data_IF_588161027038
#
_entry.id   IF_588161027038
#
_cell.length_a   1.000
_cell.length_b   1.000
_cell.length_c   1.000
_cell.angle_alpha   90.00
_cell.angle_beta   90.00
_cell.angle_gamma   90.00
#
_symmetry.space_group_name_H-M   'P 1'
#
loop_
_entity.id
_entity.type
_entity.pdbx_description
1 polymer ?
#
# COMPACT_ATOMS: atom_id res chain seq x y z
N UNK A 1 9.27 -25.00 10.38
CA UNK A 1 9.57 -24.62 11.73
C UNK A 1 10.16 -23.41 11.78
N UNK A 2 9.61 -22.43 11.63
CA UNK A 2 9.56 -20.84 11.77
C UNK A 2 10.79 -20.56 12.77
N UNK A 3 11.72 -19.94 11.90
CA UNK A 3 12.91 -19.32 12.68
C UNK A 3 13.32 -18.49 13.99
N UNK A 4 13.93 -18.71 15.02
CA UNK A 4 13.78 -18.07 16.27
C UNK A 4 13.77 -16.78 16.04
N UNK A 5 14.44 -16.13 15.45
CA UNK A 5 14.63 -14.63 14.97
C UNK A 5 13.15 -14.07 14.77
N UNK A 6 11.99 -15.07 14.37
CA UNK A 6 10.67 -14.58 13.87
C UNK A 6 10.35 -14.60 14.91
N UNK A 7 9.86 -15.41 16.30
CA UNK A 7 9.10 -15.18 17.29
C UNK A 7 9.54 -14.14 17.88
N UNK A 8 11.04 -13.98 18.35
CA UNK A 8 11.55 -12.94 18.68
C UNK A 8 11.16 -11.30 18.30
N UNK A 9 10.98 -11.00 16.88
CA UNK A 9 10.41 -9.98 16.47
C UNK A 9 9.28 -9.75 16.88
N UNK A 10 8.22 -10.86 16.94
CA UNK A 10 6.61 -10.86 16.72
C UNK A 10 6.14 -10.36 18.49
N UNK A 11 7.16 -11.22 19.15
CA UNK A 11 7.39 -10.91 20.65
C UNK A 11 7.43 -9.27 20.82
N UNK A 12 8.88 -8.39 20.28
CA UNK A 12 9.27 -7.31 20.20
C UNK A 12 8.11 -6.49 20.07
N UNK A 13 6.96 -6.82 18.56
CA UNK A 13 6.68 -5.67 17.92
C UNK A 13 4.89 -5.85 18.98
N UNK A 14 4.37 -6.95 18.94
CA UNK A 14 3.52 -7.09 20.12
C UNK A 14 3.86 -6.34 21.27
N UNK A 15 4.79 -6.39 22.10
CA UNK A 15 5.33 -5.86 23.48
C UNK A 15 5.23 -4.27 23.62
N UNK A 16 5.79 -3.93 22.11
CA UNK A 16 5.52 -2.08 21.97
C UNK A 16 3.80 -1.72 21.71
N UNK A 17 3.17 -2.76 20.86
CA UNK A 17 1.73 -2.73 20.70
C UNK A 17 1.13 -2.56 21.97
N UNK A 18 1.31 -3.43 22.30
CA UNK A 18 0.75 -3.58 24.11
C UNK A 18 0.67 -2.74 24.97
N UNK A 19 2.57 -2.38 25.12
CA UNK A 19 2.56 -1.02 25.98
C UNK A 19 1.09 -0.08 26.38
N UNK A 20 0.93 0.46 24.97
CA UNK A 20 -0.14 1.78 24.70
C UNK A 20 -1.80 1.11 25.64
N UNK A 21 -2.26 -0.32 25.25
CA UNK A 21 -3.60 -0.69 25.12
C UNK A 21 -3.13 -1.14 27.11
N UNK A 22 -2.11 -1.49 27.43
CA UNK A 22 -2.23 -1.81 28.96
C UNK A 22 -2.06 -0.94 29.70
N UNK A 23 -1.77 0.36 29.41
CA UNK A 23 -2.27 1.55 29.87
C UNK A 23 -3.53 2.48 29.65
N UNK A 24 -4.09 2.28 28.27
CA UNK A 24 -5.34 2.55 28.28
C UNK A 24 -6.15 1.76 28.58
N UNK A 25 -6.69 0.45 28.88
CA UNK A 25 -7.71 0.29 29.29
C UNK A 25 -8.07 0.18 30.95
N UNK A 26 -6.72 0.53 31.89
CA UNK A 26 -7.38 0.75 33.08
C UNK A 26 -7.84 2.52 33.20
N UNK A 27 -6.99 3.32 32.57
CA UNK A 27 -7.48 4.76 32.43
C UNK A 27 -9.07 4.48 31.77
N UNK A 28 -9.64 3.88 30.72
CA UNK A 28 -11.08 3.84 30.33
C UNK A 28 -11.85 3.48 31.18
N UNK A 29 -11.47 2.18 32.05
CA UNK A 29 -12.57 1.22 33.10
C UNK A 29 -12.60 2.33 34.72
N UNK A 30 -11.41 3.13 34.60
CA UNK A 30 -11.19 4.33 36.04
C UNK A 30 -12.29 5.57 35.44
N UNK A 31 -12.22 6.07 34.30
CA UNK A 31 -13.00 6.92 33.55
C UNK A 31 -14.41 6.97 34.36
N UNK A 32 -15.08 5.43 33.56
CA UNK A 32 -16.22 5.12 33.42
C UNK A 32 -16.10 4.98 35.13
N UNK A 33 -15.56 4.14 35.70
CA UNK A 33 -16.37 4.01 37.26
C UNK A 33 -16.56 5.18 38.06
N UNK A 34 -15.59 6.18 37.85
CA UNK A 34 -15.80 7.66 38.32
C UNK A 34 -16.90 8.31 37.55
N UNK A 35 -17.75 8.31 35.99
CA UNK A 35 -19.34 8.61 35.86
C UNK A 35 -20.38 7.48 36.28
N UNK A 36 -19.87 6.51 36.75
CA UNK A 36 -21.45 5.60 37.23
C UNK A 36 -21.12 5.96 39.00
N UNK A 37 -19.90 6.29 39.30
CA UNK A 37 -20.27 7.17 41.01
C UNK A 37 -20.92 8.24 41.48
N UNK A 38 -20.74 9.18 39.81
CA UNK A 38 -21.63 10.16 40.19
C UNK A 38 -22.81 10.65 40.00
N UNK A 39 -23.16 9.40 39.62
CA UNK A 39 -24.82 8.72 38.92
C UNK A 39 -25.28 7.69 40.74
N UNK A 40 -24.16 7.51 41.43
CA UNK A 40 -24.43 6.09 42.55
C UNK A 40 -24.49 5.02 41.63
N UNK A 41 -24.18 4.73 40.87
CA UNK A 41 -24.07 3.24 40.05
C UNK A 41 -22.92 2.52 40.29
N UNK A 42 -21.98 2.79 41.10
CA UNK A 42 -20.69 2.45 41.20
C UNK A 42 -21.06 1.02 41.92
N UNK A 43 -20.85 -0.22 41.53
CA UNK A 43 -21.25 -1.36 41.83
C UNK A 43 -22.99 -1.66 42.10
N UNK A 44 -23.27 -1.42 40.78
CA UNK A 44 -24.64 -1.75 39.90
C UNK A 44 -23.87 -3.03 38.83
N UNK A 45 -25.10 -3.88 38.67
CA UNK A 45 -25.28 -4.99 37.49
C UNK A 45 -24.49 -4.07 36.35
N UNK A 46 -25.00 -2.78 35.92
CA UNK A 46 -24.01 -2.16 34.89
C UNK A 46 -23.38 -1.93 34.82
N UNK A 47 -22.93 -1.34 35.85
CA UNK A 47 -21.33 -0.85 36.04
C UNK A 47 -20.35 -2.33 35.50
N UNK A 48 -20.66 -3.44 35.95
CA UNK A 48 -19.76 -4.65 36.05
C UNK A 48 -20.13 -5.24 34.61
N UNK A 49 -21.34 -5.39 33.73
CA UNK A 49 -21.51 -5.38 32.19
C UNK A 49 -20.33 -4.37 31.87
N UNK A 50 -20.90 -3.07 31.55
CA UNK A 50 -19.59 -2.63 30.73
C UNK A 50 -18.28 -2.71 31.45
N UNK A 51 -17.65 -3.21 32.59
CA UNK A 51 -16.65 -3.44 32.67
C UNK A 51 -16.23 -4.55 31.54
N UNK A 52 -17.41 -6.17 32.34
CA UNK A 52 -16.84 -7.01 31.40
C UNK A 52 -16.69 -6.92 29.91
N UNK A 53 -17.78 -5.83 29.46
CA UNK A 53 -17.77 -5.38 27.43
C UNK A 53 -16.35 -5.00 27.07
N UNK A 54 -15.95 -4.36 28.14
CA UNK A 54 -14.92 -3.93 28.13
C UNK A 54 -13.24 -4.17 27.63
N UNK A 55 -13.04 -5.48 28.67
CA UNK A 55 -12.45 -6.71 28.98
C UNK A 55 -12.73 -7.54 27.06
N UNK A 56 -13.81 -7.71 27.03
CA UNK A 56 -14.21 -8.30 25.73
C UNK A 56 -13.42 -7.59 24.58
N UNK A 57 -13.56 -6.50 24.44
CA UNK A 57 -13.00 -5.75 23.60
C UNK A 57 -11.65 -5.54 23.28
N UNK A 58 -11.05 -5.09 24.92
CA UNK A 58 -9.50 -5.37 24.88
C UNK A 58 -8.65 -7.02 24.19
N UNK A 59 -9.39 -7.68 24.41
CA UNK A 59 -9.08 -9.09 24.01
C UNK A 59 -8.96 -9.07 23.10
N UNK A 60 -10.49 -8.57 22.27
CA UNK A 60 -10.42 -8.71 20.63
C UNK A 60 -9.05 -7.88 20.07
N UNK A 61 -9.45 -6.42 20.40
CA UNK A 61 -8.25 -5.87 19.79
C UNK A 61 -6.36 -6.09 19.96
N UNK A 62 -6.23 -6.94 21.42
CA UNK A 62 -5.23 -7.34 20.99
C UNK A 62 -4.70 -8.43 20.26
N UNK A 63 -6.11 -9.18 20.00
CA UNK A 63 -5.69 -10.43 19.40
C UNK A 63 -5.68 -9.92 17.76
N UNK A 64 -5.99 -9.08 17.24
CA UNK A 64 -5.76 -8.53 15.84
C UNK A 64 -4.52 -7.87 15.68
N UNK A 65 -4.30 -7.04 16.87
CA UNK A 65 -3.12 -6.66 17.20
C UNK A 65 -1.78 -7.79 17.30
N UNK A 66 -2.02 -8.74 17.56
CA UNK A 66 -1.57 -9.94 17.80
C UNK A 66 -0.84 -10.38 16.02
N UNK A 67 -2.30 -10.88 15.65
CA UNK A 67 -2.36 -11.15 14.20
C UNK A 67 -1.22 -10.34 13.19
N UNK A 68 -1.95 -9.37 13.01
CA UNK A 68 -1.00 -8.37 11.98
C UNK A 68 0.53 -8.22 12.61
N UNK A 69 0.60 -8.37 14.20
CA UNK A 69 1.95 -8.37 13.56
C UNK A 69 2.56 -9.41 13.59
N UNK A 70 2.17 -10.39 13.90
CA UNK A 70 2.66 -11.98 13.06
C UNK A 70 2.61 -12.16 11.44
N UNK A 71 2.07 -11.80 10.99
CA UNK A 71 1.64 -11.29 9.80
C UNK A 71 2.82 -10.24 8.99
N UNK A 72 2.80 -9.24 9.53
CA UNK A 72 3.75 -8.24 8.85
C UNK A 72 5.61 -8.89 9.39
N UNK A 73 5.36 -9.48 10.40
CA UNK A 73 7.02 -10.07 10.49
C UNK A 73 7.47 -11.18 9.32
N UNK A 74 6.02 -12.21 9.39
CA UNK A 74 6.45 -13.25 8.08
C UNK A 74 6.78 -12.91 6.74
N UNK A 75 5.72 -11.60 6.18
CA UNK A 75 6.10 -10.89 5.32
C UNK A 75 7.27 -10.20 5.49
N UNK A 76 7.59 -9.89 6.01
CA UNK A 76 9.13 -8.95 6.56
C UNK A 76 10.22 -9.94 6.29
N UNK A 77 10.00 -11.18 6.61
CA UNK A 77 11.28 -11.97 6.86
C UNK A 77 11.53 -12.86 5.93
N UNK A 78 10.32 -13.03 4.94
CA UNK A 78 9.90 -14.09 3.72
C UNK A 78 10.20 -15.51 4.10
N UNK A 79 9.81 -15.75 5.49
CA UNK A 79 9.78 -17.28 5.83
C UNK A 79 9.89 -17.91 4.84
N UNK A 80 10.09 -18.93 4.88
CA UNK A 80 9.43 -20.42 3.89
C UNK A 80 8.15 -20.86 4.20
N UNK A 81 7.38 -21.39 2.90
CA UNK A 81 6.19 -21.87 3.02
C UNK A 81 6.77 -23.20 3.71
N UNK A 82 6.16 -23.92 4.56
CA UNK A 82 6.43 -25.62 5.28
C UNK A 82 5.08 -25.91 5.51
N UNK A 83 4.53 -26.91 5.03
CA UNK A 83 3.40 -27.99 5.47
C UNK A 83 2.44 -27.85 6.73
N UNK A 84 3.32 -27.30 7.64
CA UNK A 84 3.12 -27.48 8.92
C UNK A 84 2.98 -25.47 9.51
N UNK A 85 3.09 -24.95 8.44
CA UNK A 85 2.91 -23.70 9.01
C UNK A 85 1.86 -22.44 9.74
N UNK A 86 0.60 -23.57 9.68
CA UNK A 86 -0.32 -22.64 9.74
C UNK A 86 -0.61 -23.43 11.73
N UNK A 87 -0.26 -24.50 12.15
CA UNK A 87 -0.12 -25.12 13.04
C UNK A 87 0.98 -24.42 14.18
N UNK A 88 2.05 -24.19 13.59
CA UNK A 88 2.98 -23.06 14.14
C UNK A 88 2.78 -21.76 14.31
N UNK A 89 2.32 -21.00 13.46
CA UNK A 89 1.49 -19.97 13.72
C UNK A 89 0.02 -20.12 14.63
N UNK A 90 -0.22 -20.92 14.75
CA UNK A 90 -1.59 -20.79 15.39
C UNK A 90 -0.84 -21.23 17.27
N UNK A 91 0.37 -22.21 17.40
CA UNK A 91 1.38 -22.47 18.47
C UNK A 91 1.84 -21.11 19.00
N UNK A 92 2.05 -19.89 18.37
CA UNK A 92 2.61 -19.14 18.27
C UNK A 92 1.59 -17.96 18.67
N UNK A 93 0.44 -17.87 18.14
CA UNK A 93 -1.19 -16.67 18.40
C UNK A 93 -1.41 -17.51 19.75
N UNK A 94 -1.62 -18.78 20.22
CA UNK A 94 -1.78 -19.16 21.52
C UNK A 94 -1.12 -18.81 22.60
N UNK A 95 0.39 -18.86 22.33
CA UNK A 95 1.19 -18.82 23.61
C UNK A 95 1.07 -16.90 24.02
N UNK A 96 1.23 -16.22 22.63
CA UNK A 96 0.64 -15.05 23.41
C UNK A 96 -0.42 -14.48 23.62
N UNK A 97 -1.39 -15.23 23.14
CA UNK A 97 -3.14 -15.23 23.30
C UNK A 97 -3.33 -15.67 25.01
N UNK A 98 -2.70 -16.43 25.43
CA UNK A 98 -2.73 -17.27 26.58
C UNK A 98 -1.93 -16.15 28.04
N UNK A 99 -1.05 -15.32 27.37
CA UNK A 99 -0.19 -14.33 28.02
C UNK A 99 -1.37 -12.84 28.35
N UNK A 100 -2.32 -12.32 27.14
CA UNK A 100 -3.27 -11.07 26.97
C UNK A 100 -4.45 -12.02 27.91
N UNK A 101 -4.83 -13.00 27.83
CA UNK A 101 -5.91 -13.46 28.69
C UNK A 101 -5.69 -13.53 30.12
N UNK A 102 -4.53 -13.93 31.01
CA UNK A 102 -4.00 -13.54 32.08
C UNK A 102 -4.26 -12.34 32.81
N UNK A 103 -3.58 -11.95 31.81
CA UNK A 103 -3.03 -10.01 32.22
C UNK A 103 -4.72 -9.38 32.19
N UNK A 104 -5.67 -9.56 30.77
CA UNK A 104 -6.78 -9.11 31.33
C UNK A 104 -8.34 -9.56 32.04
N UNK A 105 -7.69 -10.84 32.46
CA UNK A 105 -8.48 -11.46 33.25
C UNK A 105 -8.29 -11.04 34.96
N UNK A 106 -6.93 -10.94 35.28
CA UNK A 106 -6.50 -10.12 36.43
C UNK A 106 -6.84 -8.94 36.59
N UNK A 107 -7.48 -8.03 35.68
CA UNK A 107 -7.94 -6.77 35.39
C UNK A 107 -9.65 -7.11 35.80
N UNK A 108 -10.13 -8.06 35.30
CA UNK A 108 -11.51 -8.19 35.16
C UNK A 108 -12.04 -8.46 36.69
N UNK A 109 -10.94 -10.21 37.66
CA UNK A 109 -10.99 -10.06 38.74
C UNK A 109 -11.37 -9.03 39.95
N UNK A 110 -10.09 -8.42 39.89
CA UNK A 110 -9.67 -7.11 40.33
C UNK A 110 -10.96 -5.82 40.77
N UNK A 111 -11.22 -6.00 39.37
CA UNK A 111 -12.89 -4.81 39.67
C UNK A 111 -13.90 -5.96 39.74
N UNK A 112 -14.16 -7.01 39.96
CA UNK A 112 -15.11 -7.74 40.60
C UNK A 112 -15.03 -8.29 41.71
N UNK A 113 -13.75 -8.05 42.67
CA UNK A 113 -13.74 -8.43 43.86
C UNK A 113 -14.65 -7.94 45.03
N UNK A 114 -15.51 -7.29 45.01
CA UNK A 114 -16.55 -6.74 45.34
C UNK A 114 -17.71 -7.12 44.76
N UNK A 115 -17.56 -7.52 43.59
CA UNK A 115 -19.27 -8.22 42.90
C UNK A 115 -19.84 -9.60 43.51
N UNK A 116 -20.96 -9.79 43.99
CA UNK A 116 -21.67 -10.29 44.41
C UNK A 116 -21.25 -12.09 43.65
N UNK A 117 -21.65 -13.46 44.26
CA UNK A 117 -20.69 -14.43 43.40
C UNK A 117 -21.41 -15.21 42.05
N UNK A 118 -22.84 -14.20 42.35
CA UNK A 118 -24.49 -14.70 40.76
C UNK A 118 -23.78 -14.10 39.96
N UNK A 119 -22.96 -12.68 40.20
CA UNK A 119 -22.67 -11.76 38.90
C UNK A 119 -21.12 -12.18 38.41
N UNK A 120 -20.33 -12.71 39.34
CA UNK A 120 -18.78 -13.02 38.71
C UNK A 120 -19.37 -14.27 38.18
N UNK A 121 -20.40 -15.23 38.06
CA UNK A 121 -20.32 -16.64 37.54
C UNK A 121 -21.19 -15.94 36.13
N UNK A 122 -22.17 -15.10 35.85
CA UNK A 122 -22.28 -14.41 34.72
C UNK A 122 -21.59 -13.93 33.72
N UNK A 123 -20.30 -13.08 34.50
CA UNK A 123 -19.56 -12.33 33.34
C UNK A 123 -17.91 -13.28 33.58
N UNK A 124 -17.90 -14.67 32.98
CA UNK A 124 -16.91 -15.39 32.49
C UNK A 124 -16.74 -14.96 31.10
N UNK A 125 -15.21 -15.61 30.84
CA UNK A 125 -14.53 -14.92 29.42
C UNK A 125 -14.66 -15.76 28.79
N UNK A 126 -15.01 -16.78 28.93
CA UNK A 126 -14.47 -18.17 28.43
C UNK A 126 -15.35 -18.28 26.76
N UNK A 127 -16.92 -18.07 26.89
CA UNK A 127 -17.12 -17.93 25.43
C UNK A 127 -16.59 -16.59 24.33
N UNK A 128 -16.10 -16.16 25.14
CA UNK A 128 -15.59 -14.75 24.55
C UNK A 128 -14.13 -15.36 24.16
N UNK A 129 -13.23 -15.83 24.69
CA UNK A 129 -12.15 -16.21 24.43
C UNK A 129 -12.09 -17.51 23.25
N UNK A 130 -13.16 -18.34 23.25
CA UNK A 130 -13.06 -19.24 22.65
C UNK A 130 -13.67 -18.47 21.04
N UNK A 131 -14.45 -17.36 20.70
CA UNK A 131 -15.01 -17.03 19.98
C UNK A 131 -13.89 -16.08 18.93
N UNK A 132 -12.91 -15.46 19.51
CA UNK A 132 -11.68 -14.96 19.87
C UNK A 132 -10.81 -15.76 19.18
N UNK A 133 -10.81 -16.60 19.22
CA UNK A 133 -9.44 -17.92 19.42
C UNK A 133 -9.77 -18.02 17.63
N UNK A 134 -11.24 -19.09 17.86
CA UNK A 134 -11.41 -19.81 16.45
C UNK A 134 -11.49 -18.44 15.24
N UNK A 135 -11.66 -17.38 15.57
CA UNK A 135 -11.86 -16.19 14.52
C UNK A 135 -10.15 -16.05 14.16
N UNK A 136 -9.46 -16.01 14.99
CA UNK A 136 -8.26 -16.03 14.46
C UNK A 136 -7.30 -17.18 13.81
N UNK A 137 -7.88 -18.40 14.39
CA UNK A 137 -7.48 -19.62 13.87
C UNK A 137 -7.91 -19.83 12.04
N UNK A 138 -8.85 -19.17 11.84
CA UNK A 138 -9.78 -19.23 10.37
C UNK A 138 -8.94 -18.34 9.71
N UNK A 139 -8.74 -17.12 10.31
CA UNK A 139 -7.20 -15.88 9.09
C UNK A 139 -5.95 -16.74 8.98
N UNK A 140 -5.62 -17.25 10.01
CA UNK A 140 -4.15 -17.94 9.53
C UNK A 140 -4.15 -19.02 9.41
N UNK A 141 -5.30 -20.36 8.98
CA UNK A 141 -5.58 -20.72 7.79
C UNK A 141 -5.84 -20.22 6.63
N UNK A 142 -6.70 -18.99 6.44
CA UNK A 142 -7.19 -18.78 5.30
C UNK A 142 -6.01 -17.89 4.89
N UNK A 143 -4.85 -17.64 5.74
CA UNK A 143 -3.70 -16.72 5.16
C UNK A 143 -2.44 -17.84 4.63
N UNK A 144 -2.65 -19.09 5.49
CA UNK A 144 -0.99 -19.95 4.54
C UNK A 144 -2.13 -20.60 3.39
N UNK A 145 -3.14 -20.55 3.47
CA UNK A 145 -3.63 -20.92 1.96
C UNK A 145 -3.68 -20.01 0.93
N UNK A 146 -3.53 -18.44 1.13
CA UNK A 146 -3.18 -17.72 0.42
C UNK A 146 -1.65 -17.62 0.02
N UNK A 147 -0.97 -18.26 0.67
CA UNK A 147 0.12 -17.98 0.61
C UNK A 147 0.65 -19.67 -0.72
N UNK A 148 -0.02 -20.56 -0.11
CA UNK A 148 -0.20 -21.63 -1.05
C UNK A 148 -0.87 -21.37 -2.30
N UNK A 149 -1.66 -20.34 -2.57
CA UNK A 149 -2.14 -20.49 -3.64
C UNK A 149 -1.81 -19.59 -4.64
N UNK A 150 -0.47 -18.38 -3.85
CA UNK A 150 0.24 -17.89 -4.91
C UNK A 150 1.42 -18.77 -5.80
N UNK A 151 1.96 -19.59 -5.05
CA UNK A 151 2.84 -20.18 -6.77
C UNK A 151 2.31 -21.25 -7.35
N UNK A 152 1.02 -21.25 -7.22
CA UNK A 152 0.01 -21.87 -8.35
C UNK A 152 -0.43 -21.02 -9.16
N UNK A 153 -0.07 -19.85 -8.76
CA UNK A 153 -0.80 -18.73 -9.85
C UNK A 153 0.80 -17.76 -10.38
N UNK A 154 2.29 -18.46 -10.01
CA UNK A 154 3.26 -18.36 -11.07
C UNK A 154 3.83 -18.96 -11.47
N UNK A 155 3.16 -20.51 -11.40
CA UNK A 155 3.17 -21.53 -12.89
C UNK A 155 3.33 -21.07 -14.18
N UNK A 156 2.27 -20.02 -14.38
CA UNK A 156 2.40 -19.22 -15.41
C UNK A 156 2.90 -17.64 -15.38
N UNK A 157 4.03 -17.78 -16.28
CA UNK A 157 4.87 -16.60 -15.99
C UNK A 157 3.70 -15.70 -16.64
N UNK A 158 2.80 -15.04 -15.93
CA UNK A 158 1.99 -13.98 -15.81
C UNK A 158 3.04 -12.12 -15.96
N UNK A 159 3.20 -12.31 -16.99
CA UNK A 159 3.98 -10.78 -17.04
C UNK A 159 2.87 -9.90 -16.72
N UNK A 160 2.93 -9.61 -15.51
CA UNK A 160 2.02 -8.55 -15.06
C UNK A 160 1.95 -7.41 -15.87
N UNK A 161 1.08 -7.09 -17.14
CA UNK A 161 1.00 -6.00 -18.25
C UNK A 161 0.39 -5.17 -17.33
N UNK A 162 0.60 -4.00 -16.83
CA UNK A 162 -0.06 -3.02 -16.42
C UNK A 162 -0.04 -1.94 -17.75
N UNK A 163 -1.44 -1.78 -18.63
CA UNK A 163 -1.77 -0.68 -19.53
C UNK A 163 -2.07 0.75 -19.03
N UNK A 164 -1.22 1.57 -18.97
CA UNK A 164 -1.46 2.92 -18.43
C UNK A 164 -1.44 4.18 -19.91
N UNK A 165 -2.46 4.32 -19.78
CA UNK A 165 -2.47 5.24 -20.76
C UNK A 165 -2.65 6.77 -20.38
N UNK A 166 -1.94 7.37 -19.40
CA UNK A 166 -1.50 8.88 -18.95
C UNK A 166 -0.43 8.88 -18.27
N UNK A 167 -0.34 9.76 -17.40
CA UNK A 167 0.85 10.10 -17.08
C UNK A 167 1.16 9.40 -15.65
N UNK A 168 2.33 8.37 -15.35
CA UNK A 168 2.38 8.05 -14.03
C UNK A 168 3.79 8.32 -13.32
N UNK A 169 2.85 8.84 -11.77
CA UNK A 169 4.10 9.46 -11.33
C UNK A 169 5.25 8.43 -10.43
N UNK A 170 4.65 7.55 -10.04
CA UNK A 170 5.57 6.32 -9.45
C UNK A 170 4.71 4.83 -9.52
N UNK A 171 5.74 3.92 -9.86
CA UNK A 171 4.91 2.61 -9.72
C UNK A 171 6.06 1.91 -9.04
N UNK A 172 5.48 1.27 -7.67
CA UNK A 172 6.04 0.90 -6.42
C UNK A 172 6.22 -0.21 -6.86
N UNK A 173 6.77 -1.09 -7.14
CA UNK A 173 6.88 -2.84 -7.32
C UNK A 173 7.53 -3.35 -6.50
N UNK A 174 7.03 -3.90 -5.27
CA UNK A 174 7.13 -4.63 -4.63
C UNK A 174 8.77 -5.40 -4.17
N UNK A 175 9.49 -5.66 -3.29
CA UNK A 175 11.15 -6.16 -3.09
C UNK A 175 11.20 -7.02 -3.90
N UNK A 176 12.24 -6.86 -4.77
CA UNK A 176 12.50 -8.32 -5.93
C UNK A 176 11.47 -8.07 -7.57
N UNK A 177 10.94 -7.13 -7.60
CA UNK A 177 10.16 -6.85 -8.66
C UNK A 177 10.65 -6.18 -9.75
N UNK A 178 11.20 -6.86 -11.20
CA UNK A 178 11.77 -6.20 -12.11
C UNK A 178 10.18 -5.48 -13.09
N UNK A 179 9.83 -3.91 -12.79
CA UNK A 179 8.99 -3.30 -14.25
C UNK A 179 10.05 -3.17 -15.19
N UNK A 180 9.29 -3.70 -16.51
CA UNK A 180 9.68 -3.55 -17.53
C UNK A 180 8.17 -2.49 -17.73
N UNK A 181 8.97 -1.04 -17.90
CA UNK A 181 7.77 0.04 -18.58
C UNK A 181 7.89 -0.12 -19.98
N UNK A 182 7.21 -0.44 -21.14
CA UNK A 182 6.96 -0.31 -22.32
C UNK A 182 5.74 0.87 -22.86
N UNK A 183 5.99 1.88 -22.65
CA UNK A 183 4.93 3.26 -23.31
C UNK A 183 4.95 3.39 -24.14
N UNK A 184 3.54 2.42 -25.02
CA UNK A 184 3.20 2.71 -25.87
C UNK A 184 2.53 4.14 -26.13
N UNK A 185 2.75 4.52 -27.35
CA UNK A 185 2.03 6.07 -27.49
C UNK A 185 0.93 5.33 -28.77
N UNK A 186 -0.40 5.72 -28.16
CA UNK A 186 -1.41 6.01 -28.49
C UNK A 186 -1.61 6.73 -30.30
N UNK A 187 -2.37 6.22 -30.82
CA UNK A 187 -3.04 6.77 -32.17
C UNK A 187 -3.25 8.46 -31.78
N UNK A 188 -3.96 8.62 -30.83
CA UNK A 188 -4.36 10.07 -30.81
C UNK A 188 -3.18 11.04 -30.80
N UNK A 189 -2.26 10.45 -29.63
CA UNK A 189 -0.53 11.00 -29.23
C UNK A 189 -0.20 11.39 -30.78
N UNK A 190 0.27 9.44 -31.88
CA UNK A 190 0.95 9.91 -32.59
C UNK A 190 0.46 11.24 -33.89
N UNK A 191 -1.09 11.07 -33.46
CA UNK A 191 -1.46 12.06 -34.36
C UNK A 191 -1.49 13.83 -34.32
N UNK A 192 -2.00 14.09 -32.75
CA UNK A 192 -1.34 15.00 -32.18
C UNK A 192 0.30 15.33 -32.80
N UNK A 193 1.46 14.21 -32.33
CA UNK A 193 2.70 14.78 -32.37
C UNK A 193 3.15 15.34 -33.94
N UNK A 194 2.48 14.56 -35.03
CA UNK A 194 2.63 14.85 -36.58
C UNK A 194 2.03 16.23 -36.50
N UNK A 195 0.60 16.73 -36.02
CA UNK A 195 -0.07 17.81 -36.67
C UNK A 195 1.31 19.01 -36.19
N UNK A 196 1.82 18.57 -34.52
CA UNK A 196 2.80 19.65 -34.07
C UNK A 196 4.02 19.57 -34.73
N UNK A 197 4.48 18.45 -34.97
CA UNK A 197 5.53 18.78 -36.44
C UNK A 197 5.83 19.55 -37.66
N UNK A 198 4.12 19.45 -38.44
CA UNK A 198 3.70 19.97 -39.18
C UNK A 198 3.94 21.73 -39.08
N UNK A 199 3.09 22.21 -37.95
CA UNK A 199 3.22 23.68 -37.29
C UNK A 199 4.65 24.12 -37.00
N UNK A 200 5.53 23.33 -36.45
CA UNK A 200 7.17 23.44 -36.40
C UNK A 200 7.52 23.46 -37.68
N UNK A 201 7.51 22.40 -38.72
CA UNK A 201 7.96 22.70 -40.18
C UNK A 201 7.47 24.04 -40.44
N UNK A 202 6.40 24.68 -40.52
CA UNK A 202 5.44 25.70 -41.28
C UNK A 202 6.44 27.14 -40.93
N UNK A 203 6.86 27.14 -39.45
CA UNK A 203 7.35 27.73 -38.48
C UNK A 203 8.65 28.01 -39.27
N UNK A 204 9.20 26.93 -39.51
CA UNK A 204 10.76 27.08 -39.76
C UNK A 204 10.95 27.43 -41.29
N UNK A 205 10.66 27.23 -41.70
CA UNK A 205 9.83 27.42 -43.43
C UNK A 205 9.94 28.89 -43.37
N UNK A 206 8.73 29.72 -42.64
CA UNK A 206 8.28 31.00 -43.18
C UNK A 206 9.32 32.05 -42.39
N UNK A 207 10.05 31.77 -41.46
CA UNK A 207 10.82 32.61 -40.58
C UNK A 207 12.52 32.84 -41.18
N UNK A 208 12.66 34.32 -41.39
CA UNK A 208 13.81 34.66 -42.05
C UNK A 208 15.49 34.49 -41.16
N UNK A 209 14.54 34.25 -39.50
CA UNK A 209 15.74 34.63 -38.60
C UNK A 209 16.49 32.96 -38.66
N UNK A 210 16.25 31.99 -39.25
CA UNK A 210 17.04 30.90 -39.21
C UNK A 210 17.28 30.38 -40.83
N UNK A 211 17.33 31.37 -41.61
CA UNK A 211 18.12 30.86 -43.20
C UNK A 211 18.99 30.14 -43.24
N UNK A 212 19.92 30.30 -42.18
CA UNK A 212 21.16 29.15 -42.28
C UNK A 212 21.14 28.26 -41.65
N UNK A 213 20.01 27.42 -40.90
CA UNK A 213 19.63 26.45 -40.31
C UNK A 213 18.69 25.59 -40.93
N UNK A 214 17.80 26.20 -41.76
CA UNK A 214 16.51 25.78 -41.98
C UNK A 214 16.58 24.48 -42.64
N UNK A 215 17.33 24.23 -43.74
CA UNK A 215 17.46 22.94 -44.26
C UNK A 215 17.51 21.89 -43.13
N UNK A 216 18.45 21.67 -42.14
CA UNK A 216 18.66 21.05 -41.01
C UNK A 216 17.49 20.80 -40.36
N UNK A 217 16.93 21.80 -39.73
CA UNK A 217 15.95 21.87 -39.02
C UNK A 217 14.58 21.31 -39.20
N UNK A 218 14.43 21.54 -41.05
CA UNK A 218 13.57 20.68 -41.63
C UNK A 218 13.98 19.26 -41.74
N UNK A 219 15.22 18.65 -41.64
CA UNK A 219 15.62 17.46 -41.68
C UNK A 219 15.31 16.82 -40.66
N UNK A 220 15.55 17.57 -39.61
CA UNK A 220 14.97 16.48 -38.26
C UNK A 220 14.18 16.96 -38.05
N UNK A 221 13.00 17.54 -38.23
CA UNK A 221 11.66 17.33 -38.28
C UNK A 221 10.71 16.33 -39.40
N UNK A 222 11.76 16.11 -40.30
CA UNK A 222 11.53 15.00 -41.32
C UNK A 222 11.76 13.92 -40.68
N UNK A 223 13.05 13.87 -40.18
CA UNK A 223 13.07 12.63 -39.56
C UNK A 223 12.53 12.15 -38.13
N UNK A 224 12.02 13.11 -37.26
CA UNK A 224 11.16 12.66 -36.14
C UNK A 224 9.78 12.31 -36.89
N UNK A 225 9.08 12.33 -37.69
CA UNK A 225 7.79 12.16 -38.42
C UNK A 225 8.04 10.73 -38.60
N UNK A 226 9.42 10.54 -39.48
CA UNK A 226 9.75 8.47 -39.61
C UNK A 226 9.61 8.28 -38.62
N UNK A 227 10.63 8.21 -37.82
CA UNK A 227 10.47 7.85 -36.06
C UNK A 227 9.11 7.74 -35.79
N UNK A 228 8.21 8.51 -35.86
CA UNK A 228 6.79 8.47 -34.90
C UNK A 228 6.29 7.75 -35.62
N UNK A 229 5.73 7.28 -37.00
CA UNK A 229 5.93 6.35 -37.68
C UNK A 229 5.92 4.62 -37.77
N UNK A 230 7.16 4.66 -37.56
CA UNK A 230 8.12 3.41 -37.60
C UNK A 230 7.56 2.64 -36.56
N UNK A 231 7.62 1.30 -36.47
CA UNK A 231 6.51 0.08 -35.99
C UNK A 231 7.50 0.22 -34.47
N UNK A 232 8.89 0.78 -34.42
CA UNK A 232 9.82 0.80 -33.03
C UNK A 232 10.15 2.16 -32.75
N UNK A 233 9.31 3.13 -32.67
CA UNK A 233 10.62 4.47 -32.02
C UNK A 233 11.45 4.28 -31.31
N UNK A 234 12.87 4.94 -31.59
CA UNK A 234 13.38 5.08 -30.71
C UNK A 234 12.91 6.33 -29.33
N UNK A 235 12.79 6.61 -28.95
CA UNK A 235 12.16 7.38 -27.88
C UNK A 235 13.41 8.09 -27.25
N UNK A 236 14.88 7.46 -27.03
CA UNK A 236 16.01 8.36 -26.51
C UNK A 236 16.00 9.19 -27.55
N UNK A 237 16.22 8.70 -28.81
CA UNK A 237 16.75 9.54 -30.12
C UNK A 237 15.77 10.79 -30.52
N UNK A 238 14.35 10.50 -30.53
CA UNK A 238 13.39 11.63 -30.37
C UNK A 238 13.07 12.65 -29.71
N UNK A 239 14.00 12.44 -28.51
CA UNK A 239 14.01 13.29 -27.28
C UNK A 239 14.89 14.19 -27.62
N UNK A 240 16.00 13.82 -28.06
CA UNK A 240 17.23 15.00 -28.05
C UNK A 240 16.75 15.54 -29.58
N UNK A 241 16.17 15.63 -30.83
CA UNK A 241 15.80 15.63 -31.93
C UNK A 241 14.50 16.80 -31.28
N UNK A 242 13.79 16.65 -30.41
CA UNK A 242 12.54 17.24 -30.01
C UNK A 242 13.45 18.86 -29.08
N UNK A 243 14.21 17.77 -28.32
CA UNK A 243 15.31 19.39 -27.88
C UNK A 243 15.88 20.83 -28.61
N UNK A 244 16.38 19.81 -29.74
CA UNK A 244 16.77 20.77 -30.68
C UNK A 244 16.11 21.68 -31.54
N UNK A 245 14.77 21.35 -32.06
CA UNK A 245 13.70 21.59 -32.28
C UNK A 245 13.25 23.04 -31.40
N UNK A 246 12.82 22.81 -29.97
CA UNK A 246 12.37 23.12 -29.28
C UNK A 246 13.09 24.62 -29.00
N UNK A 247 14.71 24.54 -28.61
CA UNK A 247 15.58 25.33 -28.77
C UNK A 247 15.47 26.56 -30.33
N UNK A 248 15.44 26.17 -30.93
CA UNK A 248 15.39 26.30 -32.19
C UNK A 248 14.13 27.71 -32.91
N UNK A 249 13.13 26.76 -32.41
CA UNK A 249 11.92 27.80 -32.14
C UNK A 249 11.48 28.63 -31.75
N UNK A 250 12.03 28.11 -30.61
CA UNK A 250 11.85 29.45 -29.10
C UNK A 250 12.54 30.80 -29.88
N UNK A 251 13.27 30.65 -30.48
CA UNK A 251 14.02 31.77 -30.87
C UNK A 251 13.56 32.68 -31.64
N UNK A 252 12.82 31.94 -32.82
CA UNK A 252 11.05 32.85 -33.65
C UNK A 252 9.97 33.52 -33.09
N UNK A 253 9.98 34.57 -33.12
CA UNK A 253 9.06 35.52 -32.38
C UNK A 253 7.75 34.78 -33.07
N UNK A 254 7.77 34.19 -34.04
CA UNK A 254 6.30 34.03 -34.85
C UNK A 254 5.86 32.75 -34.20
N UNK A 255 6.69 32.05 -34.02
CA UNK A 255 6.60 30.27 -33.40
C UNK A 255 5.66 30.15 -32.50
N UNK A 256 5.41 30.59 -31.65
CA UNK A 256 4.74 30.66 -30.57
C UNK A 256 3.56 29.70 -30.40
N UNK A 257 2.73 29.44 -31.62
CA UNK A 257 1.61 28.69 -31.69
C UNK A 257 2.30 26.93 -32.03
N UNK A 258 3.76 27.16 -32.28
CA UNK A 258 4.11 25.52 -32.76
C UNK A 258 4.92 24.93 -31.44
N UNK A 259 5.50 25.95 -30.92
CA UNK A 259 6.16 25.88 -29.29
C UNK A 259 4.92 25.02 -28.82
N UNK A 260 4.11 25.92 -28.45
CA UNK A 260 2.96 25.74 -27.55
C UNK A 260 2.13 24.34 -27.97
N UNK A 261 1.91 24.00 -29.14
CA UNK A 261 1.55 22.71 -30.18
C UNK A 261 2.46 21.25 -29.86
N UNK A 262 3.76 21.55 -29.27
CA UNK A 262 4.99 20.39 -29.33
C UNK A 262 4.92 20.64 -28.10
N UNK A 263 4.99 21.33 -27.48
CA UNK A 263 4.87 21.08 -25.33
C UNK A 263 3.63 20.35 -25.46
N UNK A 264 2.23 20.39 -25.95
CA UNK A 264 1.40 19.75 -25.46
C UNK A 264 1.26 18.26 -26.09
N UNK A 265 2.05 18.18 -26.98
CA UNK A 265 1.76 16.67 -27.90
C UNK A 265 3.34 15.83 -27.09
N UNK A 266 4.44 16.73 -26.45
CA UNK A 266 5.19 15.98 -25.92
C UNK A 266 5.35 15.54 -24.77
N UNK A 267 3.82 16.02 -23.86
CA UNK A 267 3.50 15.72 -22.60
C UNK A 267 3.35 14.24 -22.32
N UNK A 268 2.47 13.08 -22.93
CA UNK A 268 2.47 11.77 -23.02
C UNK A 268 3.95 10.71 -22.77
N UNK A 269 4.96 11.71 -23.45
CA UNK A 269 5.82 11.49 -24.08
C UNK A 269 6.83 11.32 -22.36
N UNK A 270 6.30 12.18 -21.50
CA UNK A 270 7.38 12.61 -20.04
C UNK A 270 8.65 13.55 -21.01
N UNK A 271 8.20 13.97 -21.72
CA UNK A 271 9.37 15.03 -22.23
C UNK A 271 8.42 16.82 -21.65
N UNK A 272 9.53 17.60 -21.06
CA UNK A 272 8.80 18.49 -20.58
C UNK A 272 9.90 19.40 -21.12
N UNK A 273 9.54 20.20 -22.02
CA UNK A 273 10.17 21.31 -22.62
C UNK A 273 9.71 22.90 -22.02
N UNK A 274 10.98 23.52 -21.49
CA UNK A 274 10.87 24.59 -20.69
C UNK A 274 9.31 25.82 -20.98
#
# INVERSE_FOLDING_TARGET
MLPPNYIEKVSRLVNVKFAERRRALPAEIEASARAFAASGGRGSGAYYSYVHSAIARELEIRAIQLWDAMVRVHRTLGAPLTDGLAEELIWIFDSHFRDIHLEVEDILNDRLKTAGAAIRQRLLLDQILSECRNKHYVEIELYVDSLNAAPTRQSESTQTTYNYFGSIGLIQTGAGAVAHVVQNIGSDDREALVRALDLVRDAISNSQELSSQRDELIEIADKCQEMIVSAQPNNSMLRGMFDVLAGSIQAIASAGPAYVAMKAALLPLGVTLP
#
